data_IF_076162524804
#
_entry.id   IF_076162524804
#
_cell.length_a   1.000
_cell.length_b   1.000
_cell.length_c   1.000
_cell.angle_alpha   90.00
_cell.angle_beta   90.00
_cell.angle_gamma   90.00
#
_symmetry.space_group_name_H-M   'P 1'
#
loop_
_entity.id
_entity.type
_entity.pdbx_description
1 polymer ?
#
# COMPACT_ATOMS: atom_id res chain seq x y z
N UNK A 1 -7.44 -119.83 55.65
CA UNK A 1 -7.39 -119.78 53.95
C UNK A 1 -8.66 -119.19 53.87
N UNK A 2 -8.86 -117.71 53.41
CA UNK A 2 -10.42 -117.47 53.39
C UNK A 2 -10.96 -117.27 51.78
N UNK A 3 -11.71 -117.58 51.53
CA UNK A 3 -11.81 -116.97 49.83
C UNK A 3 -13.86 -117.48 49.71
N UNK A 4 -14.69 -116.57 50.43
CA UNK A 4 -15.80 -116.43 50.12
C UNK A 4 -16.01 -116.28 48.67
N UNK A 5 -16.46 -117.77 48.31
CA UNK A 5 -16.92 -117.75 46.92
C UNK A 5 -18.21 -116.34 46.30
N UNK A 6 -17.98 -115.68 45.29
CA UNK A 6 -19.01 -114.80 45.24
C UNK A 6 -20.28 -115.78 44.28
N UNK A 7 -21.23 -115.72 44.88
CA UNK A 7 -23.16 -116.20 44.14
C UNK A 7 -23.03 -116.54 42.86
N UNK A 8 -23.27 -117.82 42.29
CA UNK A 8 -23.34 -117.11 40.73
C UNK A 8 -24.41 -117.01 40.34
N UNK A 9 -24.30 -115.73 39.81
CA UNK A 9 -25.53 -114.87 38.98
C UNK A 9 -26.56 -115.47 38.43
N UNK A 10 -27.62 -115.46 38.60
CA UNK A 10 -29.35 -115.86 37.55
C UNK A 10 -28.55 -116.37 35.95
N UNK A 11 -28.74 -117.49 35.59
CA UNK A 11 -28.72 -117.82 34.64
C UNK A 11 -29.86 -117.69 33.41
N UNK A 12 -29.23 -117.63 32.46
CA UNK A 12 -30.79 -117.15 31.10
C UNK A 12 -30.62 -117.90 30.57
N UNK A 13 -31.74 -117.97 30.08
CA UNK A 13 -32.29 -118.60 28.81
C UNK A 13 -31.33 -119.17 27.24
N UNK A 14 -31.32 -119.89 26.67
CA UNK A 14 -31.17 -119.47 25.02
C UNK A 14 -31.71 -118.61 24.48
N UNK A 15 -32.62 -118.56 24.56
CA UNK A 15 -33.69 -117.15 23.94
C UNK A 15 -33.47 -115.87 24.51
N UNK A 16 -33.05 -115.74 25.72
CA UNK A 16 -32.70 -114.87 26.28
C UNK A 16 -31.27 -114.13 26.14
N UNK A 17 -30.10 -115.31 25.75
CA UNK A 17 -29.08 -114.74 25.12
C UNK A 17 -29.09 -114.38 23.89
N UNK A 18 -29.70 -115.10 23.04
CA UNK A 18 -30.06 -114.56 21.60
C UNK A 18 -31.19 -112.75 21.36
N UNK A 19 -32.09 -113.13 22.26
CA UNK A 19 -32.39 -112.06 22.30
C UNK A 19 -31.66 -110.58 22.72
N UNK A 20 -30.27 -111.12 23.76
CA UNK A 20 -29.96 -109.77 24.33
C UNK A 20 -28.67 -109.89 22.84
N UNK A 21 -28.07 -110.48 22.70
CA UNK A 21 -26.91 -110.41 21.58
C UNK A 21 -27.45 -109.99 20.12
N UNK A 22 -28.83 -109.82 19.68
CA UNK A 22 -30.01 -109.16 18.83
C UNK A 22 -29.95 -107.42 19.10
N UNK A 23 -30.37 -107.39 20.11
CA UNK A 23 -30.67 -106.30 21.25
C UNK A 23 -29.40 -105.52 20.90
N UNK A 24 -28.18 -106.09 21.85
CA UNK A 24 -26.67 -105.00 21.25
C UNK A 24 -26.36 -105.34 20.55
N UNK A 25 -26.42 -106.14 19.26
CA UNK A 25 -26.44 -105.80 17.70
C UNK A 25 -26.63 -104.93 17.15
N UNK A 26 -28.39 -104.77 17.22
CA UNK A 26 -29.05 -103.45 16.57
C UNK A 26 -29.01 -102.21 17.50
N UNK A 27 -28.95 -101.93 19.08
CA UNK A 27 -28.26 -101.19 19.30
C UNK A 27 -27.21 -100.35 18.92
N UNK A 28 -25.90 -101.14 18.23
CA UNK A 28 -24.70 -101.12 17.82
C UNK A 28 -24.52 -100.60 16.74
N UNK A 29 -25.24 -100.82 15.86
CA UNK A 29 -26.18 -100.25 14.84
C UNK A 29 -26.86 -99.02 14.62
N UNK A 30 -27.51 -98.75 15.59
CA UNK A 30 -27.96 -97.49 15.71
C UNK A 30 -26.98 -96.55 16.21
N UNK A 31 -26.20 -97.08 17.34
CA UNK A 31 -25.23 -95.69 17.49
C UNK A 31 -24.50 -95.61 16.50
N UNK A 32 -24.02 -96.57 15.56
CA UNK A 32 -22.75 -96.28 14.47
C UNK A 32 -23.40 -95.54 13.52
N UNK A 33 -24.92 -95.67 13.57
CA UNK A 33 -25.95 -94.93 12.18
C UNK A 33 -26.00 -92.73 12.73
N UNK A 34 -26.15 -93.01 13.81
CA UNK A 34 -25.95 -92.14 14.77
C UNK A 34 -24.51 -91.35 14.43
N UNK A 35 -23.55 -91.53 15.07
CA UNK A 35 -22.08 -91.87 14.74
C UNK A 35 -22.15 -91.20 13.83
N UNK A 36 -22.37 -91.94 12.56
CA UNK A 36 -22.15 -91.43 11.13
C UNK A 36 -23.00 -90.45 10.45
N UNK A 37 -23.96 -90.13 11.37
CA UNK A 37 -25.02 -89.00 10.91
C UNK A 37 -24.38 -87.78 11.58
N UNK A 38 -23.84 -88.02 12.46
CA UNK A 38 -23.21 -86.50 13.64
C UNK A 38 -21.92 -86.26 13.04
N UNK A 39 -21.44 -87.23 12.32
CA UNK A 39 -19.66 -86.83 11.60
C UNK A 39 -19.80 -86.52 10.28
N UNK A 40 -21.10 -86.95 9.61
CA UNK A 40 -21.65 -86.19 8.60
C UNK A 40 -22.02 -84.50 8.58
N UNK A 41 -22.86 -84.07 9.16
CA UNK A 41 -23.35 -83.24 9.93
C UNK A 41 -22.18 -82.15 10.35
N UNK A 42 -21.40 -82.69 11.08
CA UNK A 42 -20.47 -82.07 11.39
C UNK A 42 -19.07 -81.65 10.21
N UNK A 43 -18.96 -82.60 9.83
CA UNK A 43 -18.37 -82.23 8.15
C UNK A 43 -18.66 -81.51 7.50
N UNK A 44 -20.32 -81.23 6.79
CA UNK A 44 -21.16 -80.05 6.36
C UNK A 44 -20.80 -79.08 7.03
N UNK A 45 -20.62 -78.78 8.17
CA UNK A 45 -20.92 -77.50 8.82
C UNK A 45 -19.20 -77.36 9.10
N UNK A 46 -18.46 -77.65 9.07
CA UNK A 46 -17.25 -77.26 9.45
C UNK A 46 -16.59 -76.78 8.14
N UNK A 47 -17.26 -77.33 6.71
CA UNK A 47 -16.52 -76.83 5.11
C UNK A 47 -17.36 -75.89 5.25
N UNK A 48 -19.22 -75.61 5.71
CA UNK A 48 -20.00 -74.32 5.45
C UNK A 48 -18.90 -73.14 6.06
N UNK A 49 -18.79 -73.16 7.49
CA UNK A 49 -18.04 -72.77 8.29
C UNK A 49 -16.77 -71.63 8.03
N UNK A 50 -16.20 -72.99 7.35
CA UNK A 50 -14.79 -72.65 6.99
C UNK A 50 -14.66 -72.11 5.95
N UNK A 51 -16.04 -72.20 4.85
CA UNK A 51 -16.05 -71.56 3.35
C UNK A 51 -16.87 -70.07 4.15
N UNK A 52 -17.70 -70.04 4.71
CA UNK A 52 -18.19 -68.64 5.25
C UNK A 52 -17.30 -67.43 6.13
N UNK A 53 -16.88 -68.19 7.05
CA UNK A 53 -15.43 -67.25 7.65
C UNK A 53 -14.11 -66.66 5.78
N UNK A 54 -14.10 -67.64 5.71
CA UNK A 54 -13.10 -67.24 4.60
C UNK A 54 -13.33 -66.29 3.95
N UNK A 55 -14.54 -66.50 3.44
CA UNK A 55 -15.56 -65.30 2.63
C UNK A 55 -15.52 -63.79 3.12
N UNK A 56 -16.14 -63.91 4.37
CA UNK A 56 -16.13 -62.53 5.05
C UNK A 56 -14.94 -62.05 5.90
N UNK A 57 -14.00 -62.82 6.16
CA UNK A 57 -12.58 -62.36 5.75
C UNK A 57 -12.01 -61.45 4.61
N UNK A 58 -12.42 -62.29 3.58
CA UNK A 58 -11.79 -61.63 2.12
C UNK A 58 -12.33 -60.65 2.03
N UNK A 59 -13.93 -60.32 2.38
CA UNK A 59 -14.50 -59.20 2.32
C UNK A 59 -14.39 -58.34 3.02
N UNK A 60 -13.82 -58.59 4.19
CA UNK A 60 -13.87 -57.00 5.38
C UNK A 60 -12.14 -56.45 4.92
N UNK A 61 -11.31 -57.50 4.20
CA UNK A 61 -9.83 -57.09 3.79
C UNK A 61 -10.53 -56.00 2.73
N UNK A 62 -11.37 -56.76 1.65
CA UNK A 62 -11.02 -55.60 0.40
C UNK A 62 -12.06 -54.45 0.67
N UNK A 63 -12.91 -54.42 1.59
CA UNK A 63 -13.91 -52.72 2.40
C UNK A 63 -12.89 -52.48 2.62
N UNK A 64 -11.55 -52.65 3.22
CA UNK A 64 -10.95 -52.11 4.30
C UNK A 64 -9.45 -51.48 3.08
N UNK A 65 -9.34 -51.95 2.51
CA UNK A 65 -8.46 -51.46 1.33
C UNK A 65 -9.15 -50.43 0.56
N UNK A 66 -10.08 -50.89 0.30
CA UNK A 66 -10.75 -49.50 -0.38
C UNK A 66 -10.72 -48.77 0.65
N UNK A 67 -10.89 -48.32 1.83
CA UNK A 67 -11.03 -47.23 2.48
C UNK A 67 -9.98 -46.59 2.99
N UNK A 68 -8.92 -47.36 3.16
CA UNK A 68 -7.34 -46.92 3.17
C UNK A 68 -7.21 -46.45 1.71
N UNK A 69 -7.69 -47.06 0.52
CA UNK A 69 -7.18 -45.98 -0.39
C UNK A 69 -8.08 -44.69 -0.59
N UNK A 70 -10.09 -44.49 -0.15
CA UNK A 70 -10.41 -43.16 -0.08
C UNK A 70 -9.59 -42.30 0.60
N UNK A 71 -9.09 -42.82 2.18
CA UNK A 71 -8.62 -41.94 3.04
C UNK A 71 -7.21 -41.42 2.57
N UNK A 72 -6.40 -42.08 1.81
CA UNK A 72 -5.60 -42.11 1.34
C UNK A 72 -5.35 -40.61 0.08
N UNK A 73 -6.74 -40.75 -0.67
CA UNK A 73 -6.62 -39.54 -1.78
C UNK A 73 -7.46 -38.30 -0.89
N UNK A 74 -8.23 -38.18 0.02
CA UNK A 74 -7.91 -37.17 0.83
C UNK A 74 -6.94 -36.21 1.79
N UNK A 75 -6.01 -37.33 2.26
CA UNK A 75 -4.68 -37.47 2.82
C UNK A 75 -3.93 -36.40 1.49
N UNK A 76 -3.83 -36.93 0.34
CA UNK A 76 -2.98 -36.51 -0.49
C UNK A 76 -3.54 -35.06 -1.34
N UNK A 77 -4.88 -34.69 -1.38
CA UNK A 77 -5.80 -33.72 -1.21
C UNK A 77 -5.71 -32.51 -0.32
N UNK A 78 -5.63 -33.06 0.78
CA UNK A 78 -5.28 -31.51 1.93
C UNK A 78 -3.92 -31.35 2.32
N UNK A 79 -2.56 -32.61 1.94
CA UNK A 79 -1.26 -31.66 1.52
C UNK A 79 -0.94 -31.18 0.58
N UNK A 80 -2.08 -31.46 -0.77
CA UNK A 80 -1.75 -30.16 -1.71
C UNK A 80 -2.36 -28.59 -1.38
N UNK A 81 -3.66 -28.72 -0.58
CA UNK A 81 -4.13 -27.86 -0.42
C UNK A 81 -3.18 -26.96 1.13
N UNK A 82 -2.44 -28.17 1.68
CA UNK A 82 -1.62 -26.92 2.70
C UNK A 82 -0.13 -26.22 1.88
N UNK A 83 -0.26 -26.89 1.34
CA UNK A 83 1.36 -26.42 0.45
C UNK A 83 0.39 -25.46 -0.34
N UNK A 84 -0.74 -25.09 -1.61
CA UNK A 84 -0.92 -23.69 -1.73
C UNK A 84 -1.29 -22.81 -0.96
N UNK A 85 -1.63 -22.98 0.11
CA UNK A 85 -2.31 -21.90 1.33
C UNK A 85 -1.29 -21.85 2.09
N UNK A 86 0.23 -21.87 2.21
CA UNK A 86 1.38 -21.48 2.55
C UNK A 86 2.06 -20.78 1.77
N UNK A 87 1.79 -21.10 0.34
CA UNK A 87 2.40 -19.81 -0.77
C UNK A 87 1.35 -18.77 -0.84
N UNK A 88 -0.17 -19.16 -0.68
CA UNK A 88 -0.68 -18.33 -0.92
C UNK A 88 -0.60 -16.80 0.40
N UNK A 89 -0.09 -17.66 1.72
CA UNK A 89 -0.26 -16.82 3.16
C UNK A 89 1.11 -15.73 2.63
N UNK A 90 2.25 -16.53 2.55
CA UNK A 90 3.46 -15.69 1.74
C UNK A 90 3.16 -14.74 0.86
N UNK A 91 3.10 -15.18 -0.13
CA UNK A 91 2.04 -14.05 -1.14
C UNK A 91 1.15 -12.59 -0.89
N UNK A 92 0.84 -13.18 0.23
CA UNK A 92 -0.57 -11.69 0.80
C UNK A 92 0.41 -11.06 1.52
N UNK A 93 1.41 -11.68 2.79
CA UNK A 93 2.17 -11.52 3.26
C UNK A 93 3.12 -10.11 2.53
N UNK A 94 3.68 -10.61 1.61
CA UNK A 94 4.62 -9.22 0.54
C UNK A 94 3.86 -8.74 -0.02
N UNK A 95 2.71 -8.76 -0.40
CA UNK A 95 1.44 -7.41 -1.05
C UNK A 95 1.35 -6.36 0.07
N UNK A 96 0.98 -6.88 1.45
CA UNK A 96 0.59 -6.24 2.30
C UNK A 96 1.90 -5.72 2.98
N UNK A 97 3.52 -5.55 2.74
CA UNK A 97 4.38 -5.62 3.20
C UNK A 97 4.87 -4.68 2.19
N UNK A 98 4.40 -4.73 0.76
CA UNK A 98 4.53 -3.84 0.08
C UNK A 98 3.28 -2.16 0.08
N UNK A 99 2.41 -2.43 0.11
CA UNK A 99 1.30 -1.71 0.55
C UNK A 99 1.99 -0.66 1.98
N UNK A 100 2.34 -1.08 2.57
CA UNK A 100 2.84 -0.91 4.32
C UNK A 100 4.40 0.21 3.88
N UNK A 101 5.08 -0.26 2.95
CA UNK A 101 6.20 0.65 2.45
C UNK A 101 5.88 1.41 1.41
N UNK A 102 4.87 1.51 0.61
CA UNK A 102 3.99 2.72 -0.04
C UNK A 102 3.28 3.69 0.31
N UNK A 103 3.00 3.21 1.77
CA UNK A 103 2.33 4.32 2.87
C UNK A 103 3.92 4.77 3.50
N UNK A 104 4.70 4.16 3.85
CA UNK A 104 6.14 5.08 4.09
C UNK A 104 6.70 5.76 3.33
N UNK A 105 6.81 5.47 2.31
CA UNK A 105 7.01 6.24 1.22
C UNK A 105 6.80 7.74 0.52
N UNK A 106 5.31 7.52 0.92
CA UNK A 106 4.34 8.81 1.07
C UNK A 106 4.61 9.78 2.37
N UNK A 107 5.66 9.38 3.28
CA UNK A 107 5.87 10.26 4.42
C UNK A 107 6.67 11.30 3.69
N UNK A 108 7.46 11.11 3.05
CA UNK A 108 8.22 12.09 2.36
C UNK A 108 7.69 12.98 1.22
N UNK A 109 6.79 12.70 0.67
CA UNK A 109 6.03 13.32 -0.05
C UNK A 109 5.08 14.51 0.96
N UNK A 110 4.58 13.95 1.65
CA UNK A 110 3.83 14.43 2.87
C UNK A 110 4.59 16.10 3.70
N UNK A 111 5.63 15.60 3.95
CA UNK A 111 6.98 16.10 5.01
C UNK A 111 7.58 17.67 3.50
N UNK A 112 7.82 17.25 2.34
CA UNK A 112 7.79 18.07 1.93
C UNK A 112 6.97 19.01 0.93
N UNK A 113 6.11 18.60 1.45
CA UNK A 113 4.66 19.49 1.02
C UNK A 113 4.12 20.72 2.32
N UNK A 114 4.68 20.13 3.61
CA UNK A 114 4.67 21.02 4.71
C UNK A 114 5.78 21.51 4.99
N UNK A 115 7.00 21.19 4.31
CA UNK A 115 8.07 22.28 4.67
C UNK A 115 7.74 23.21 3.32
N UNK A 116 6.95 22.92 2.11
CA UNK A 116 7.04 24.00 1.23
C UNK A 116 6.22 25.13 1.88
N UNK A 117 4.52 24.61 2.19
CA UNK A 117 3.63 25.65 2.93
C UNK A 117 4.54 26.47 4.24
N UNK A 118 5.22 25.66 4.91
CA UNK A 118 6.04 26.78 6.14
C UNK A 118 7.09 27.80 5.37
N UNK A 119 7.82 27.39 4.27
CA UNK A 119 8.33 28.28 3.63
C UNK A 119 7.64 29.62 2.89
N UNK A 120 6.24 28.91 2.69
CA UNK A 120 5.38 30.10 2.09
C UNK A 120 5.37 31.21 2.96
N UNK A 121 4.22 30.62 4.47
CA UNK A 121 4.05 31.03 5.20
C UNK A 121 5.81 32.31 5.73
N UNK A 122 6.68 31.81 5.59
CA UNK A 122 7.47 33.12 5.58
C UNK A 122 7.63 34.10 5.20
N UNK A 123 6.86 34.24 4.17
CA UNK A 123 6.80 35.66 2.66
C UNK A 123 6.38 36.85 4.37
N UNK A 124 6.25 38.01 3.53
CA UNK A 124 5.76 39.78 3.78
C UNK A 124 4.86 40.19 3.59
N UNK A 125 4.08 41.00 4.45
CA UNK A 125 3.47 42.04 3.42
C UNK A 125 2.63 41.29 3.01
N UNK A 126 2.21 42.45 2.06
CA UNK A 126 1.79 41.88 0.91
C UNK A 126 1.63 40.92 -0.34
N UNK A 127 2.99 39.94 0.00
CA UNK A 127 3.27 38.93 -0.64
C UNK A 127 2.98 36.98 -0.11
N UNK A 128 1.99 37.36 1.19
CA UNK A 128 1.79 36.75 1.89
C UNK A 128 -0.35 36.90 1.23
N UNK A 129 -0.18 35.92 0.40
CA UNK A 129 -1.49 35.91 -1.09
C UNK A 129 -1.45 34.23 -0.84
N UNK A 130 -2.69 33.98 -0.64
CA UNK A 130 -3.78 32.54 -1.38
C UNK A 130 -3.45 32.38 -2.70
N UNK A 131 -2.62 32.04 -3.26
CA UNK A 131 -2.17 31.94 -4.77
C UNK A 131 -2.36 30.71 -4.85
N UNK A 132 -2.50 30.36 -6.16
CA UNK A 132 -2.25 28.96 -6.57
C UNK A 132 -1.64 27.47 -6.59
N UNK A 133 -0.50 28.50 -5.86
CA UNK A 133 0.35 27.25 -5.60
C UNK A 133 0.42 26.99 -4.12
N UNK A 134 -0.54 27.77 -3.32
CA UNK A 134 -1.02 27.55 -1.96
C UNK A 134 -1.89 26.74 -1.68
N UNK A 135 -3.09 26.53 -2.75
CA UNK A 135 -3.81 25.96 -2.96
C UNK A 135 -3.86 24.68 -4.08
N UNK A 136 -2.66 24.13 -4.57
CA UNK A 136 -1.87 22.71 -5.17
C UNK A 136 -1.52 22.00 -4.24
N UNK A 137 -0.45 22.96 -2.93
CA UNK A 137 0.34 22.67 -1.73
C UNK A 137 -0.95 21.88 -1.01
N UNK A 138 -1.85 22.16 -0.71
CA UNK A 138 -3.21 21.96 0.43
C UNK A 138 -3.63 20.90 -0.27
N UNK A 139 -3.80 20.87 -1.68
CA UNK A 139 -4.45 19.91 -2.08
C UNK A 139 -3.91 18.49 -2.16
N UNK A 140 -2.44 18.78 -2.19
CA UNK A 140 -1.19 17.72 -2.45
C UNK A 140 -0.87 17.02 -1.04
N UNK A 141 -1.19 17.88 0.22
CA UNK A 141 -1.67 17.52 1.31
C UNK A 141 -2.62 16.27 1.29
N UNK A 142 -3.99 17.30 1.35
CA UNK A 142 -5.58 16.45 1.05
C UNK A 142 -5.03 14.83 0.22
N UNK A 143 -4.97 15.10 -1.28
CA UNK A 143 -4.76 13.52 -1.49
C UNK A 143 -3.63 12.49 -0.78
N UNK A 144 -2.17 13.06 -0.46
CA UNK A 144 -1.23 12.16 0.29
C UNK A 144 -2.01 11.72 1.70
N UNK A 145 -2.58 12.41 2.27
CA UNK A 145 -3.71 11.58 3.60
C UNK A 145 -4.74 10.86 3.05
N UNK A 146 -5.23 11.01 1.87
CA UNK A 146 -6.50 10.21 1.59
C UNK A 146 -6.00 8.94 1.08
N UNK A 147 -4.65 8.85 -0.06
CA UNK A 147 -4.38 8.06 -0.20
C UNK A 147 -3.66 6.60 0.96
N UNK A 148 -2.72 7.63 1.75
CA UNK A 148 -2.22 6.86 2.80
C UNK A 148 -3.90 6.00 3.83
N UNK A 149 -4.84 6.40 4.13
CA UNK A 149 -5.81 6.10 4.29
C UNK A 149 -6.66 5.22 3.99
N UNK A 150 -6.65 4.92 2.47
CA UNK A 150 -6.97 4.11 1.43
C UNK A 150 -6.22 2.80 1.62
N UNK A 151 -5.04 3.00 1.47
CA UNK A 151 -3.57 2.16 1.49
C UNK A 151 -4.19 1.13 3.05
N UNK A 152 -3.77 2.17 3.82
CA UNK A 152 -3.95 1.43 5.54
C UNK A 152 -4.67 0.23 5.16
N UNK A 153 -6.63 1.16 5.03
CA UNK A 153 -7.41 0.29 4.65
C UNK A 153 -7.28 -0.98 4.22
N UNK A 154 -6.26 -0.71 2.80
CA UNK A 154 -6.14 -2.42 2.29
C UNK A 154 -5.25 -3.14 3.16
N UNK A 155 -4.24 -3.03 3.74
CA UNK A 155 -3.46 -3.27 4.82
C UNK A 155 -4.46 -3.67 5.82
N UNK A 156 -5.55 -3.36 6.38
CA UNK A 156 -6.17 -3.77 7.69
C UNK A 156 -6.85 -5.08 6.75
N UNK A 157 -7.67 -4.97 5.86
CA UNK A 157 -8.32 -6.09 5.24
C UNK A 157 -7.32 -6.83 5.13
N UNK A 158 -6.03 -7.18 4.12
CA UNK A 158 -4.94 -7.99 4.15
C UNK A 158 -4.81 -8.82 5.26
N UNK A 159 -4.46 -8.08 6.90
CA UNK A 159 -4.37 -8.02 8.06
C UNK A 159 -5.12 -9.71 8.09
N UNK A 160 -6.70 -9.41 8.63
CA UNK A 160 -7.80 -9.90 8.52
C UNK A 160 -8.25 -11.18 7.72
N UNK A 161 -7.45 -10.73 6.02
CA UNK A 161 -8.10 -12.26 5.05
C UNK A 161 -6.30 -13.00 5.83
N UNK A 162 -5.37 -12.63 5.90
CA UNK A 162 -4.22 -13.53 6.84
C UNK A 162 -4.30 -14.23 8.29
N UNK A 163 -5.37 -13.76 8.49
CA UNK A 163 -6.09 -14.45 10.03
C UNK A 163 -6.82 -15.55 9.70
N UNK A 164 -7.68 -15.42 8.41
CA UNK A 164 -8.92 -16.79 7.95
C UNK A 164 -7.85 -17.62 7.25
N UNK A 165 -6.79 -16.97 6.36
CA UNK A 165 -5.87 -18.11 5.64
C UNK A 165 -5.39 -19.00 6.93
N UNK A 166 -5.17 -18.36 7.96
CA UNK A 166 -4.40 -19.13 8.72
C UNK A 166 -5.24 -19.80 9.74
N UNK A 167 -6.19 -19.92 10.35
CA UNK A 167 -7.34 -20.70 10.65
C UNK A 167 -7.43 -21.47 9.66
N UNK A 168 -8.21 -21.55 8.23
CA UNK A 168 -8.10 -22.54 7.40
C UNK A 168 -7.27 -23.71 7.35
N UNK A 169 -5.71 -22.75 7.36
CA UNK A 169 -4.61 -24.11 7.22
C UNK A 169 -4.87 -24.77 8.37
N UNK A 170 -4.90 -24.22 9.89
CA UNK A 170 -5.09 -24.74 11.06
C UNK A 170 -5.67 -26.05 11.26
N UNK A 171 -7.17 -25.74 10.21
CA UNK A 171 -7.86 -26.43 9.75
C UNK A 171 -7.70 -27.78 9.13
N UNK A 172 -7.13 -27.21 8.57
CA UNK A 172 -6.71 -28.33 7.34
C UNK A 172 -5.00 -29.67 7.72
N UNK A 173 -4.51 -28.90 8.27
CA UNK A 173 -3.50 -29.28 9.25
C UNK A 173 -3.72 -30.62 10.36
N UNK A 174 -4.70 -30.48 11.05
CA UNK A 174 -5.82 -31.07 12.12
C UNK A 174 -6.24 -32.09 11.31
N UNK A 175 -6.78 -31.91 10.32
CA UNK A 175 -7.44 -32.94 9.84
C UNK A 175 -6.75 -33.83 8.79
N UNK A 176 -5.21 -32.95 7.89
CA UNK A 176 -4.63 -34.44 7.36
C UNK A 176 -3.56 -34.69 8.94
N UNK A 177 -3.44 -34.44 9.96
CA UNK A 177 -2.57 -35.50 10.65
C UNK A 177 -3.63 -36.35 11.39
N UNK A 178 -4.71 -36.38 11.31
CA UNK A 178 -5.83 -37.18 11.84
C UNK A 178 -6.04 -38.23 10.90
N UNK A 179 -6.15 -37.74 9.01
CA UNK A 179 -6.03 -38.78 8.08
C UNK A 179 -4.75 -39.24 8.49
N UNK A 180 -3.74 -39.45 8.61
CA UNK A 180 -2.40 -40.17 8.77
C UNK A 180 -2.50 -41.13 9.79
N UNK A 181 -2.87 -40.33 11.09
CA UNK A 181 -3.25 -41.50 11.92
C UNK A 181 -4.24 -42.78 11.58
N UNK A 182 -5.38 -42.25 11.33
CA UNK A 182 -6.12 -43.23 10.50
C UNK A 182 -5.88 -44.49 9.60
N UNK A 183 -4.82 -43.77 8.79
CA UNK A 183 -4.22 -44.58 7.85
C UNK A 183 -2.95 -45.66 8.58
N UNK A 184 -2.63 -45.36 9.23
CA UNK A 184 -1.61 -46.08 10.43
C UNK A 184 -2.46 -47.26 10.94
N UNK A 185 -3.45 -46.61 11.67
CA UNK A 185 -4.31 -47.91 12.22
C UNK A 185 -5.11 -48.81 11.35
N UNK A 186 -5.67 -48.31 10.26
CA UNK A 186 -5.78 -49.28 9.16
C UNK A 186 -5.16 -50.12 8.60
N UNK A 187 -3.70 -49.44 8.50
CA UNK A 187 -2.53 -50.61 7.68
C UNK A 187 -2.33 -51.15 8.96
N UNK A 188 -2.26 -51.37 10.14
CA UNK A 188 -2.33 -51.96 11.27
C UNK A 188 -3.46 -53.19 10.97
N UNK A 189 -4.17 -52.88 10.91
CA UNK A 189 -5.62 -53.53 11.12
C UNK A 189 -5.73 -54.71 9.56
N UNK A 190 -5.21 -54.12 8.80
CA UNK A 190 -4.91 -55.25 7.58
C UNK A 190 -3.73 -55.61 7.15
N UNK A 191 -2.04 -55.39 8.03
CA UNK A 191 -1.51 -56.46 9.12
C UNK A 191 -1.58 -57.29 9.82
N UNK A 192 -2.74 -57.63 10.60
CA UNK A 192 -2.93 -58.29 11.31
C UNK A 192 -3.36 -59.80 11.01
N UNK A 193 -2.85 -61.17 11.23
CA UNK A 193 -2.71 -62.51 10.84
C UNK A 193 -3.74 -63.25 11.88
N UNK A 194 -3.82 -64.44 11.63
CA UNK A 194 -4.11 -65.22 12.96
C UNK A 194 -2.93 -65.91 13.92
N UNK A 195 -1.27 -65.72 12.81
CA UNK A 195 -0.48 -65.94 13.61
C UNK A 195 0.35 -64.56 14.12
N UNK A 196 -0.84 -63.36 14.57
CA UNK A 196 -0.16 -61.88 15.12
C UNK A 196 -0.03 -62.27 16.03
N UNK A 197 0.93 -61.90 17.10
CA UNK A 197 1.40 -62.31 18.84
C UNK A 197 0.31 -61.17 19.37
N UNK A 198 -0.26 -60.16 18.74
CA UNK A 198 -1.01 -58.79 19.21
C UNK A 198 -2.37 -59.35 19.64
N UNK A 199 -3.14 -60.06 18.80
CA UNK A 199 -4.36 -60.76 18.85
C UNK A 199 -4.96 -60.97 20.16
N UNK A 200 -6.00 -60.27 20.66
CA UNK A 200 -6.75 -60.93 21.92
C UNK A 200 -8.15 -60.89 21.95
N UNK A 201 -8.99 -61.51 22.58
CA UNK A 201 -9.97 -61.19 22.62
C UNK A 201 -10.86 -59.74 23.36
N UNK A 202 -11.29 -58.79 23.12
CA UNK A 202 -11.45 -57.40 23.30
C UNK A 202 -13.13 -57.33 24.24
N UNK A 203 -13.38 -57.07 25.38
CA UNK A 203 -14.20 -56.24 26.07
C UNK A 203 -15.24 -55.27 25.39
N UNK A 204 -16.49 -55.89 24.41
CA UNK A 204 -17.43 -55.33 24.05
C UNK A 204 -16.90 -54.56 22.89
N UNK A 205 -16.73 -55.93 22.08
CA UNK A 205 -15.61 -55.43 20.72
C UNK A 205 -16.78 -54.70 19.52
N UNK A 206 -18.30 -55.09 19.87
CA UNK A 206 -19.58 -54.32 18.44
C UNK A 206 -19.59 -53.15 19.49
N UNK A 207 -19.43 -52.78 20.52
CA UNK A 207 -19.48 -51.35 20.82
C UNK A 207 -19.30 -50.03 19.88
N UNK A 208 -20.05 -49.19 19.71
CA UNK A 208 -20.39 -47.80 18.64
C UNK A 208 -19.22 -46.73 19.81
N UNK A 209 -18.32 -46.23 19.88
CA UNK A 209 -17.52 -45.20 20.60
C UNK A 209 -18.85 -43.78 20.26
N UNK A 210 -18.92 -43.11 21.61
CA UNK A 210 -19.66 -41.65 21.22
C UNK A 210 -19.15 -40.80 20.78
N UNK A 211 -19.64 -40.22 19.75
CA UNK A 211 -19.17 -38.98 18.28
C UNK A 211 -18.77 -39.85 17.55
N UNK A 212 -18.96 -40.94 16.65
CA UNK A 212 -19.11 -41.72 15.82
C UNK A 212 -19.53 -40.73 14.54
N UNK A 213 -19.15 -40.68 13.82
CA UNK A 213 -19.54 -39.93 12.65
C UNK A 213 -19.89 -41.01 11.56
N UNK A 214 -21.04 -39.96 10.74
CA UNK A 214 -21.33 -41.18 9.35
C UNK A 214 -20.81 -41.39 8.52
N UNK A 215 -20.52 -42.26 7.35
CA UNK A 215 -19.34 -42.16 6.04
C UNK A 215 -20.02 -40.88 5.67
N UNK A 216 -21.10 -40.67 5.26
CA UNK A 216 -21.37 -39.30 4.42
C UNK A 216 -21.43 -38.34 5.21
N UNK A 217 -21.22 -37.96 6.81
CA UNK A 217 -21.37 -37.09 7.32
C UNK A 217 -19.96 -36.52 7.15
N UNK A 218 -18.36 -37.50 7.19
CA UNK A 218 -17.44 -37.67 7.33
C UNK A 218 -16.70 -36.84 5.57
N UNK A 219 -17.69 -37.66 4.56
CA UNK A 219 -17.50 -37.06 3.36
C UNK A 219 -17.68 -35.93 3.03
N UNK A 220 -18.36 -35.05 3.34
CA UNK A 220 -19.19 -33.60 3.28
C UNK A 220 -17.99 -32.92 3.91
N UNK A 221 -17.57 -33.58 5.67
CA UNK A 221 -16.60 -32.50 6.59
C UNK A 221 -15.45 -32.66 5.72
N UNK A 222 -14.82 -33.08 4.99
CA UNK A 222 -13.75 -32.94 3.97
C UNK A 222 -13.96 -31.78 2.80
N UNK A 223 -15.20 -32.34 2.13
CA UNK A 223 -15.59 -31.45 1.25
C UNK A 223 -15.71 -29.98 1.53
N UNK A 224 -16.60 -29.45 2.39
CA UNK A 224 -16.83 -28.46 2.92
C UNK A 224 -15.28 -27.66 3.58
N UNK A 225 -14.33 -28.29 4.05
CA UNK A 225 -12.80 -28.23 4.77
C UNK A 225 -12.46 -27.94 3.75
N UNK A 226 -12.16 -28.37 2.37
CA UNK A 226 -11.60 -28.26 1.22
C UNK A 226 -12.18 -26.91 0.49
N UNK A 227 -13.39 -26.79 0.24
CA UNK A 227 -14.14 -25.36 -0.16
C UNK A 227 -14.12 -24.39 0.84
N UNK A 228 -13.88 -24.27 2.04
CA UNK A 228 -13.60 -23.45 3.01
C UNK A 228 -12.31 -23.23 2.10
N UNK A 229 -11.16 -23.87 2.57
CA UNK A 229 -9.58 -23.49 2.16
C UNK A 229 -9.44 -22.53 0.65
N UNK A 230 -10.33 -23.13 0.02
CA UNK A 230 -10.15 -22.87 -1.77
C UNK A 230 -11.25 -21.68 -1.90
N UNK A 231 -12.07 -21.34 -1.20
CA UNK A 231 -12.66 -19.74 -1.10
C UNK A 231 -12.12 -18.85 -0.61
N UNK A 232 -11.20 -18.87 0.92
CA UNK A 232 -10.82 -18.17 1.20
C UNK A 232 -9.12 -17.82 0.73
N UNK A 233 -8.87 -18.63 -0.35
CA UNK A 233 -7.29 -18.61 -1.05
C UNK A 233 -7.72 -17.62 -2.32
N UNK A 234 -9.21 -18.00 -2.81
CA UNK A 234 -9.56 -17.32 -4.31
C UNK A 234 -10.16 -15.40 -3.26
N UNK A 235 -10.50 -15.49 -2.35
CA UNK A 235 -10.58 -13.97 -1.63
C UNK A 235 -9.08 -13.49 -1.31
N UNK A 236 -8.25 -14.12 -1.19
CA UNK A 236 -6.84 -13.52 -0.83
C UNK A 236 -6.28 -13.22 -2.32
N UNK A 237 -6.12 -13.71 -3.43
CA UNK A 237 -6.04 -13.36 -4.76
C UNK A 237 -6.59 -12.45 -5.06
N UNK A 238 -7.76 -12.40 -4.80
CA UNK A 238 -8.67 -11.04 -5.40
C UNK A 238 -8.31 -9.58 -4.24
N UNK A 239 -7.97 -9.99 -3.10
CA UNK A 239 -7.61 -9.05 -2.69
C UNK A 239 -5.88 -8.57 -2.70
N UNK A 240 -5.32 -9.15 -3.41
CA UNK A 240 -4.16 -9.06 -3.84
C UNK A 240 -4.08 -8.00 -5.20
N UNK A 241 -4.95 -8.69 -6.14
CA UNK A 241 -4.94 -7.93 -7.25
C UNK A 241 -5.32 -6.50 -6.82
N UNK A 242 -6.95 -6.23 -6.34
CA UNK A 242 -7.23 -5.00 -5.52
C UNK A 242 -6.05 -3.95 -4.83
N UNK A 243 -5.16 -4.67 -3.99
CA UNK A 243 -3.77 -3.73 -3.50
C UNK A 243 -3.28 -3.68 -4.16
N UNK A 244 -2.91 -4.25 -5.18
CA UNK A 244 -1.79 -4.05 -6.25
C UNK A 244 -2.20 -2.36 -7.19
N UNK A 245 -3.29 -2.60 -7.47
CA UNK A 245 -4.11 -1.87 -8.74
C UNK A 245 -4.03 -0.69 -7.43
N UNK A 246 -4.35 -0.90 -6.40
CA UNK A 246 -4.45 0.47 -5.08
C UNK A 246 -3.18 0.93 -4.75
N UNK A 247 -2.28 0.82 -5.07
CA UNK A 247 -0.62 1.18 -4.87
C UNK A 247 -0.42 1.78 -6.49
N UNK A 248 -0.99 1.33 -7.46
CA UNK A 248 -0.45 1.85 -8.41
C UNK A 248 -1.78 2.92 -9.05
N UNK A 249 -2.57 3.39 -8.50
CA UNK A 249 -3.54 4.47 -8.69
C UNK A 249 -3.10 5.34 -7.84
N UNK A 250 -2.94 5.18 -6.48
CA UNK A 250 -2.23 6.08 -5.60
C UNK A 250 -1.26 6.59 -6.06
N UNK A 251 -0.16 6.14 -6.36
CA UNK A 251 1.03 6.50 -7.09
C UNK A 251 0.87 7.59 -8.28
N UNK A 252 -0.25 6.99 -9.34
CA UNK A 252 -0.40 8.15 -10.65
C UNK A 252 -0.84 9.00 -9.99
N UNK A 253 -2.23 8.97 -9.06
CA UNK A 253 -2.75 10.45 -8.49
C UNK A 253 -1.69 11.05 -7.65
N UNK A 254 -0.54 11.03 -7.33
CA UNK A 254 0.41 11.69 -6.58
C UNK A 254 0.84 12.43 -7.37
N UNK A 255 1.75 11.51 -8.82
CA UNK A 255 2.54 11.97 -9.55
C UNK A 255 1.85 13.35 -10.78
N UNK A 256 -0.02 13.05 -10.70
CA UNK A 256 -0.50 14.11 -11.32
C UNK A 256 -0.71 14.78 -10.11
N UNK A 257 -0.89 14.97 -8.86
CA UNK A 257 -0.64 16.23 -8.07
C UNK A 257 0.33 16.95 -7.97
N UNK A 258 1.89 16.02 -8.00
CA UNK A 258 3.09 16.67 -8.16
C UNK A 258 3.32 17.16 -9.16
N UNK A 259 2.62 16.92 -10.58
CA UNK A 259 3.38 17.42 -11.87
C UNK A 259 2.57 19.22 -11.92
N UNK A 260 1.32 18.78 -11.08
CA UNK A 260 -0.04 20.20 -10.89
C UNK A 260 0.88 21.62 -10.17
N UNK A 261 1.19 20.79 -8.89
CA UNK A 261 1.90 21.71 -7.97
C UNK A 261 3.02 22.02 -8.65
N UNK A 262 3.87 21.40 -8.75
CA UNK A 262 5.13 22.17 -9.76
C UNK A 262 4.88 22.73 -10.89
N UNK A 263 3.92 22.94 -11.72
CA UNK A 263 3.79 23.55 -12.89
C UNK A 263 3.15 25.03 -11.89
N UNK A 264 2.35 24.74 -10.91
CA UNK A 264 2.00 26.01 -10.03
C UNK A 264 3.28 27.12 -9.78
N UNK A 265 4.03 25.86 -9.04
CA UNK A 265 5.45 26.75 -8.45
C UNK A 265 6.32 27.70 -9.84
N UNK A 266 6.46 26.82 -10.95
CA UNK A 266 7.19 27.73 -11.58
C UNK A 266 6.66 28.50 -12.99
N UNK A 267 5.51 28.60 -12.62
CA UNK A 267 4.58 29.65 -13.47
C UNK A 267 4.54 30.84 -12.02
N UNK A 268 4.38 30.82 -10.94
CA UNK A 268 4.36 31.56 -9.95
C UNK A 268 6.17 32.37 -10.36
N UNK A 269 6.79 31.81 -10.17
CA UNK A 269 8.30 32.04 -9.86
C UNK A 269 8.74 33.20 -11.17
N UNK A 270 7.87 32.52 -12.36
CA UNK A 270 8.34 33.40 -13.45
C UNK A 270 7.21 34.95 -12.97
N UNK A 271 6.16 34.58 -12.79
CA UNK A 271 5.22 35.92 -12.69
C UNK A 271 6.03 36.90 -11.75
N UNK A 272 6.60 36.41 -10.34
CA UNK A 272 7.30 36.67 -9.75
C UNK A 272 9.00 37.43 -9.99
N UNK A 273 9.45 36.98 -11.17
CA UNK A 273 10.77 37.39 -11.81
C UNK A 273 10.27 38.42 -13.05
N UNK A 274 9.43 38.30 -13.36
CA UNK A 274 9.04 39.79 -14.10
C UNK A 274 8.18 40.90 -13.43
N UNK A 275 7.95 40.72 -12.45
CA UNK A 275 7.44 41.86 -11.34
C UNK A 275 8.96 42.35 -10.50
N UNK A 276 9.52 41.84 -10.24
CA UNK A 276 11.19 41.90 -10.43
C UNK A 276 11.61 42.92 -10.78
N UNK A 277 11.73 42.37 -12.19
CA UNK A 277 12.38 43.11 -13.18
C UNK A 277 11.69 44.37 -13.93
N UNK A 278 10.55 44.47 -13.93
CA UNK A 278 9.73 45.65 -13.99
C UNK A 278 10.00 46.58 -12.66
N UNK A 279 9.91 46.28 -11.34
CA UNK A 279 10.13 46.81 -10.18
C UNK A 279 11.95 47.57 -10.22
N UNK A 280 12.71 46.76 -10.73
CA UNK A 280 14.31 47.03 -11.01
C UNK A 280 13.88 48.42 -12.19
N UNK A 281 13.15 48.01 -13.01
CA UNK A 281 13.65 49.15 -14.22
C UNK A 281 12.99 50.48 -13.70
N UNK A 282 11.80 50.03 -13.03
CA UNK A 282 11.12 51.29 -12.04
C UNK A 282 11.93 52.34 -10.96
N UNK A 283 12.45 51.55 -10.20
CA UNK A 283 13.50 52.11 -9.84
C UNK A 283 14.86 53.07 -10.87
N UNK A 284 15.40 52.28 -11.34
CA UNK A 284 16.45 52.75 -12.60
C UNK A 284 15.40 54.46 -12.83
N UNK A 285 14.57 54.30 -13.61
CA UNK A 285 13.83 55.23 -14.27
C UNK A 285 13.44 56.38 -13.19
N UNK A 286 13.30 56.05 -11.77
CA UNK A 286 12.63 57.14 -10.30
C UNK A 286 14.36 57.45 -10.12
N UNK A 287 15.60 57.13 -10.08
CA UNK A 287 17.00 57.37 -9.80
C UNK A 287 17.01 58.60 -11.05
N UNK A 288 16.91 58.26 -12.59
CA UNK A 288 16.88 59.02 -13.23
C UNK A 288 16.27 60.14 -13.45
N UNK A 289 15.23 60.28 -13.31
CA UNK A 289 14.33 61.32 -12.91
C UNK A 289 14.60 62.50 -11.79
N UNK A 290 14.88 61.90 -10.64
CA UNK A 290 15.62 62.69 -9.08
C UNK A 290 16.80 63.35 -10.16
N UNK A 291 17.55 63.02 -10.58
CA UNK A 291 19.08 63.45 -10.92
C UNK A 291 18.42 64.64 -11.68
N UNK A 292 17.55 64.36 -12.70
CA UNK A 292 17.35 65.38 -13.36
C UNK A 292 16.45 66.53 -12.60
N UNK A 293 15.55 65.85 -11.88
CA UNK A 293 14.74 66.93 -11.30
C UNK A 293 15.58 68.23 -10.15
N UNK A 294 17.11 67.49 -9.51
CA UNK A 294 18.01 68.05 -9.11
C UNK A 294 18.80 68.58 -9.61
N UNK A 295 19.47 68.42 -10.95
CA UNK A 295 19.67 69.43 -12.18
C UNK A 295 18.63 70.76 -11.91
N UNK A 296 17.65 70.57 -12.38
CA UNK A 296 16.48 71.69 -12.59
C UNK A 296 16.47 72.52 -11.21
N UNK A 297 16.63 72.24 -10.38
CA UNK A 297 16.98 72.90 -8.91
C UNK A 297 17.76 73.77 -8.65
N UNK A 298 19.01 72.92 -9.30
CA UNK A 298 20.04 73.74 -9.21
C UNK A 298 20.26 74.65 -10.44
N UNK A 299 19.62 74.79 -11.93
CA UNK A 299 19.80 75.71 -12.76
C UNK A 299 18.59 76.76 -12.24
N UNK A 300 17.73 76.03 -11.37
CA UNK A 300 16.48 77.22 -10.71
C UNK A 300 16.99 78.47 -9.78
N UNK A 301 18.26 77.69 -9.04
CA UNK A 301 18.53 78.70 -7.97
C UNK A 301 19.93 79.19 -8.68
N UNK A 302 20.74 78.97 -9.22
CA UNK A 302 21.29 79.73 -9.91
C UNK A 302 20.39 80.74 -10.94
N UNK A 303 19.70 80.89 -11.95
CA UNK A 303 19.08 81.92 -12.16
C UNK A 303 17.96 82.89 -11.36
N UNK A 304 17.83 82.37 -10.14
CA UNK A 304 17.37 83.27 -8.89
C UNK A 304 18.58 83.94 -8.38
N UNK A 305 19.76 83.35 -8.53
CA UNK A 305 20.85 84.48 -8.17
C UNK A 305 21.27 85.75 -9.39
N UNK A 306 21.37 84.77 -9.98
CA UNK A 306 21.42 86.35 -11.22
C UNK A 306 20.46 86.77 -11.29
N UNK A 307 18.85 86.54 -11.22
CA UNK A 307 18.01 87.45 -11.14
C UNK A 307 17.88 88.65 -9.78
N UNK A 308 18.39 87.98 -8.81
CA UNK A 308 18.47 88.60 -7.78
C UNK A 308 19.86 89.96 -7.61
N UNK A 309 20.75 89.46 -8.43
CA UNK A 309 21.87 90.51 -8.54
C UNK A 309 21.29 91.70 -9.71
N UNK A 310 20.50 91.36 -10.58
CA UNK A 310 19.69 91.85 -11.69
C UNK A 310 19.34 93.16 -11.03
N UNK A 311 18.42 92.81 -9.54
CA UNK A 311 17.50 93.58 -9.14
C UNK A 311 17.89 94.52 -8.08
N UNK A 312 19.43 93.66 -7.51
CA UNK A 312 20.16 94.56 -6.89
C UNK A 312 20.58 95.59 -7.93
N UNK A 313 21.49 95.92 -9.02
CA UNK A 313 21.70 96.58 -10.01
C UNK A 313 20.96 97.63 -10.29
N UNK A 314 19.18 97.23 -10.22
CA UNK A 314 18.06 98.18 -10.44
C UNK A 314 17.68 99.00 -9.44
N UNK A 315 17.42 98.30 -8.26
CA UNK A 315 17.98 99.52 -6.89
C UNK A 315 19.08 99.81 -7.10
N UNK A 316 20.28 99.77 -7.10
CA UNK A 316 21.42 100.86 -6.81
C UNK A 316 21.10 101.35 -7.80
N UNK A 317 20.85 101.94 -9.00
CA UNK A 317 20.49 102.81 -10.24
C UNK A 317 19.38 103.54 -9.53
N UNK A 318 18.29 102.94 -9.27
CA UNK A 318 16.97 103.95 -8.92
C UNK A 318 17.57 104.49 -7.63
N UNK A 319 18.20 104.47 -6.46
CA UNK A 319 19.00 105.00 -5.38
C UNK A 319 20.10 105.82 -5.73
N UNK A 320 20.85 105.84 -6.72
CA UNK A 320 21.80 107.06 -7.14
C UNK A 320 21.48 107.79 -8.31
N UNK A 321 19.84 107.76 -8.48
CA UNK A 321 19.40 108.63 -9.33
C UNK A 321 18.91 109.51 -8.43
N UNK A 322 18.76 109.20 -7.20
CA UNK A 322 18.21 110.41 -5.92
C UNK A 322 18.86 111.40 -5.43
N UNK A 323 20.40 111.35 -5.87
CA UNK A 323 21.16 112.19 -5.57
C UNK A 323 21.70 113.48 -6.51
N UNK A 324 20.76 113.69 -7.54
CA UNK A 324 20.85 114.18 -8.38
C UNK A 324 19.94 116.09 -7.95
N UNK A 325 21.37 116.89 -8.14
CA UNK A 325 20.70 118.10 -7.39
C UNK A 325 19.78 119.45 -8.05
N UNK A 326 19.21 119.79 -7.08
CA UNK A 326 17.87 120.56 -7.66
C UNK A 326 17.12 120.06 -9.06
N UNK A 327 17.09 120.76 -10.24
CA UNK A 327 15.91 120.43 -11.29
C UNK A 327 16.13 119.47 -12.02
N UNK A 328 17.54 118.55 -12.03
CA UNK A 328 17.98 117.73 -12.82
C UNK A 328 17.01 116.40 -12.03
N UNK A 329 16.21 116.38 -10.62
CA UNK A 329 15.85 115.61 -9.98
C UNK A 329 14.51 115.29 -10.21
N UNK A 330 14.22 114.98 -11.58
CA UNK A 330 13.29 114.91 -13.16
C UNK A 330 12.74 113.32 -12.54
N UNK A 331 12.00 113.07 -12.76
CA UNK A 331 10.99 111.72 -13.25
C UNK A 331 10.94 111.65 -15.04
N UNK A 332 12.13 111.60 -15.51
CA UNK A 332 12.45 111.37 -16.93
C UNK A 332 12.00 109.84 -17.04
N UNK A 333 12.31 109.25 -18.63
CA UNK A 333 11.86 108.09 -19.30
C UNK A 333 12.54 106.60 -18.47
N UNK A 334 14.08 107.23 -18.10
CA UNK A 334 14.91 106.07 -17.22
C UNK A 334 14.23 105.80 -15.89
N UNK A 335 13.91 106.83 -15.13
CA UNK A 335 13.25 106.64 -13.96
C UNK A 335 12.08 105.77 -13.79
N UNK A 336 11.04 105.76 -14.89
CA UNK A 336 9.44 104.85 -15.28
C UNK A 336 10.65 103.97 -15.73
N UNK A 337 10.88 103.42 -16.40
CA UNK A 337 11.49 102.10 -16.71
C UNK A 337 12.82 101.26 -16.19
N UNK A 338 13.18 102.13 -14.79
CA UNK A 338 14.22 101.53 -14.17
C UNK A 338 12.81 101.00 -12.63
N UNK A 339 11.87 101.98 -12.59
CA UNK A 339 10.80 101.22 -11.79
C UNK A 339 10.02 99.68 -12.66
N UNK A 340 9.77 100.19 -13.66
CA UNK A 340 8.94 99.01 -14.20
C UNK A 340 9.69 97.63 -14.40
N UNK A 341 11.32 97.72 -14.89
CA UNK A 341 12.28 96.75 -14.24
C UNK A 341 12.33 96.00 -13.26
N UNK A 342 12.53 96.82 -11.87
CA UNK A 342 12.62 96.58 -10.51
C UNK A 342 10.91 95.55 -10.54
N UNK A 343 9.73 96.17 -10.82
CA UNK A 343 8.20 95.44 -10.68
C UNK A 343 8.83 93.78 -11.36
N UNK A 344 8.89 94.28 -12.96
CA UNK A 344 9.12 92.80 -13.15
C UNK A 344 9.90 91.82 -12.73
N UNK A 345 11.57 92.26 -12.32
CA UNK A 345 12.47 91.68 -11.66
C UNK A 345 11.82 90.36 -10.52
N UNK A 346 10.91 91.49 -9.69
CA UNK A 346 10.39 90.74 -8.51
C UNK A 346 9.41 89.92 -8.41
N UNK A 347 8.42 90.30 -10.23
CA UNK A 347 7.72 89.33 -10.80
C UNK A 347 8.36 87.93 -10.77
N UNK A 348 9.63 88.30 -11.47
CA UNK A 348 10.41 86.69 -12.16
C UNK A 348 10.80 86.36 -11.00
N UNK A 349 11.22 86.94 -9.79
CA UNK A 349 12.31 86.30 -8.63
C UNK A 349 11.30 85.68 -8.07
N UNK A 350 9.52 86.00 -7.33
CA UNK A 350 8.74 85.47 -7.01
C UNK A 350 8.01 83.89 -7.98
N UNK A 351 8.28 84.16 -9.34
CA UNK A 351 7.28 82.91 -9.80
C UNK A 351 8.80 82.15 -10.07
N UNK A 352 10.20 82.65 -10.05
CA UNK A 352 11.23 81.55 -9.89
C UNK A 352 11.07 81.02 -8.41
N UNK A 353 10.78 81.15 -7.22
CA UNK A 353 10.89 80.85 -5.93
C UNK A 353 9.56 79.71 -5.83
N UNK A 354 8.16 79.89 -6.44
CA UNK A 354 7.40 79.25 -6.69
C UNK A 354 7.81 78.05 -7.15
N UNK A 355 8.20 77.97 -8.73
CA UNK A 355 8.64 76.75 -9.26
C UNK A 355 9.73 76.28 -8.50
N UNK A 356 10.60 76.71 -7.72
CA UNK A 356 11.96 76.08 -6.55
C UNK A 356 11.15 75.12 -6.01
N UNK A 357 10.03 75.89 -5.18
CA UNK A 357 9.33 74.71 -4.41
C UNK A 357 8.61 73.89 -4.66
N UNK A 358 7.88 73.96 -5.63
CA UNK A 358 7.44 73.02 -6.85
C UNK A 358 8.20 72.10 -6.93
N UNK A 359 9.69 72.15 -7.77
CA UNK A 359 10.28 71.20 -7.76
C UNK A 359 10.82 70.80 -6.08
N UNK A 360 11.09 71.39 -5.35
CA UNK A 360 11.07 70.62 -4.39
C UNK A 360 10.32 69.76 -3.95
N UNK A 361 9.53 69.95 -3.45
CA UNK A 361 7.93 68.95 -3.28
C UNK A 361 7.97 67.72 -4.55
N UNK A 362 8.30 68.02 -5.68
CA UNK A 362 7.72 66.89 -6.57
C UNK A 362 9.04 65.92 -6.19
N UNK A 363 10.43 66.40 -5.92
CA UNK A 363 11.53 65.95 -5.56
C UNK A 363 11.42 64.75 -4.56
N UNK A 364 11.51 65.51 -3.15
CA UNK A 364 10.53 65.00 -1.99
C UNK A 364 9.57 63.87 -2.07
N UNK A 365 8.82 63.61 -3.28
CA UNK A 365 7.64 62.68 -3.88
C UNK A 365 8.16 61.78 -4.23
N UNK A 366 9.01 61.68 -5.23
CA UNK A 366 9.91 60.87 -5.96
C UNK A 366 10.54 60.17 -4.96
N UNK A 367 11.91 60.88 -3.84
CA UNK A 367 12.16 59.88 -3.47
C UNK A 367 11.40 59.27 -1.89
N UNK A 368 10.01 59.60 -2.33
CA UNK A 368 8.99 58.82 -1.44
C UNK A 368 8.85 57.35 -1.80
N UNK A 369 8.86 57.60 -3.49
CA UNK A 369 8.69 56.52 -4.20
C UNK A 369 9.42 55.41 -4.72
N UNK A 370 10.44 56.04 -4.10
CA UNK A 370 11.76 55.69 -4.46
C UNK A 370 11.84 54.33 -3.24
N UNK A 371 11.77 54.88 -2.10
CA UNK A 371 11.77 54.04 -0.85
C UNK A 371 10.57 52.71 -0.81
N UNK A 372 9.26 52.94 -1.83
CA UNK A 372 8.55 52.11 -1.42
C UNK A 372 9.01 51.10 -2.36
N UNK A 373 9.18 51.69 -3.86
CA UNK A 373 9.89 50.90 -4.96
C UNK A 373 10.75 49.50 -4.29
N UNK A 374 11.83 50.62 -3.60
CA UNK A 374 12.77 49.35 -3.08
C UNK A 374 12.67 48.40 -1.67
N UNK A 375 11.67 49.04 -1.23
CA UNK A 375 10.96 48.10 0.30
C UNK A 375 10.31 46.94 -0.61
N UNK A 376 9.59 47.34 -1.81
CA UNK A 376 8.57 45.75 -2.37
C UNK A 376 9.66 45.01 -2.98
N UNK A 377 10.88 45.61 -4.08
CA UNK A 377 12.34 45.02 -4.49
C UNK A 377 12.07 44.04 -3.33
N UNK A 378 12.68 44.48 -1.96
CA UNK A 378 12.68 43.29 -0.85
C UNK A 378 12.09 42.78 -0.34
N UNK A 379 10.55 42.83 -0.99
CA UNK A 379 9.70 41.70 -0.18
C UNK A 379 9.74 40.83 -1.34
N UNK A 380 9.38 40.98 -2.79
CA UNK A 380 9.87 40.40 -3.71
C UNK A 380 10.93 39.05 -3.98
N UNK A 381 12.08 39.93 -3.33
CA UNK A 381 13.20 38.75 -3.63
C UNK A 381 13.27 37.50 -2.33
N UNK A 382 12.83 38.31 -1.55
CA UNK A 382 12.62 36.94 -0.04
C UNK A 382 11.20 35.93 -0.79
N UNK A 383 10.10 36.33 -1.43
CA UNK A 383 9.77 35.96 -1.80
C UNK A 383 9.59 34.34 -3.20
N UNK A 384 10.67 35.24 -3.79
CA UNK A 384 11.34 34.24 -4.74
C UNK A 384 12.18 33.13 -4.27
N UNK A 385 13.43 33.97 -3.28
CA UNK A 385 14.16 32.42 -2.52
C UNK A 385 13.26 31.89 -2.23
N UNK A 386 12.24 32.54 -1.31
CA UNK A 386 11.20 30.52 -0.91
C UNK A 386 10.55 30.24 -1.18
N UNK A 387 10.25 30.79 -2.34
CA UNK A 387 9.60 29.68 -3.74
C UNK A 387 10.71 28.65 -4.47
N UNK A 388 12.01 29.51 -4.63
CA UNK A 388 13.14 28.38 -4.85
C UNK A 388 13.89 27.64 -4.05
N UNK A 389 13.64 27.66 -2.90
CA UNK A 389 13.64 26.83 -1.86
C UNK A 389 13.07 25.16 -1.90
N UNK A 390 11.85 25.99 -1.54
CA UNK A 390 10.57 25.08 -2.22
C UNK A 390 11.01 24.04 -3.58
N UNK A 391 10.98 24.73 -4.54
CA UNK A 391 11.68 23.46 -5.60
C UNK A 391 12.64 22.63 -5.37
N UNK A 392 13.85 23.38 -4.93
CA UNK A 392 14.85 22.79 -4.34
C UNK A 392 14.72 21.47 -3.52
N UNK A 393 14.00 21.65 -2.54
CA UNK A 393 13.63 20.94 -1.68
C UNK A 393 12.30 19.66 -2.20
N UNK A 394 11.52 20.11 -3.09
CA UNK A 394 10.89 19.29 -4.08
C UNK A 394 12.00 18.04 -5.04
N UNK A 395 13.07 18.85 -5.40
CA UNK A 395 13.64 17.61 -6.01
C UNK A 395 14.21 16.58 -5.23
N UNK A 396 13.78 16.39 -4.08
CA UNK A 396 13.97 15.42 -3.19
C UNK A 396 12.78 14.17 -3.58
N UNK A 397 11.58 14.90 -4.34
CA UNK A 397 10.69 14.11 -4.88
C UNK A 397 11.40 12.86 -6.03
N UNK A 398 12.12 13.58 -6.81
CA UNK A 398 12.56 13.19 -8.07
C UNK A 398 13.63 12.30 -7.80
N UNK A 399 13.91 11.30 -6.95
CA UNK A 399 14.39 10.31 -6.77
C UNK A 399 14.17 9.60 -8.25
N UNK A 400 15.24 9.23 -9.20
CA UNK A 400 15.40 8.57 -10.12
C UNK A 400 14.62 7.00 -9.74
N UNK A 401 13.55 6.61 -9.97
CA UNK A 401 13.17 5.24 -9.91
C UNK A 401 13.87 4.63 -10.55
N UNK A 402 15.05 3.94 -9.69
CA UNK A 402 15.84 2.70 -10.56
C UNK A 402 14.41 1.73 -11.34
N UNK A 403 14.58 1.23 -12.18
CA UNK A 403 13.44 0.56 -13.15
C UNK A 403 13.44 -0.43 -12.45
N UNK A 404 11.88 -0.87 -11.77
CA UNK A 404 11.70 -1.82 -11.30
C UNK A 404 11.29 -2.84 -12.39
N UNK A 405 12.48 -3.49 -12.51
CA UNK A 405 12.25 -4.69 -13.37
C UNK A 405 11.58 -6.08 -12.75
N UNK A 406 10.40 -6.07 -13.71
CA UNK A 406 9.99 -7.54 -12.58
C UNK A 406 10.96 -8.65 -12.84
N UNK A 407 11.60 -9.14 -12.36
CA UNK A 407 12.11 -10.83 -12.59
C UNK A 407 10.89 -11.68 -13.08
N UNK A 408 11.26 -12.14 -14.39
CA UNK A 408 10.10 -12.43 -14.81
C UNK A 408 10.44 -13.98 -15.28
N UNK A 409 10.39 -14.57 -14.24
CA UNK A 409 10.76 -16.15 -14.22
C UNK A 409 10.80 -16.63 -15.58
N UNK A 410 12.25 -16.89 -15.83
CA UNK A 410 12.94 -17.60 -17.14
C UNK A 410 12.61 -19.19 -17.01
N UNK A 411 11.09 -19.66 -17.64
CA UNK A 411 10.36 -20.78 -17.86
C UNK A 411 10.40 -20.72 -18.68
N UNK A 412 11.25 -21.05 -19.93
CA UNK A 412 10.50 -21.67 -21.25
C UNK A 412 12.24 -21.14 -22.25
N UNK A 413 12.79 -22.18 -22.09
CA UNK A 413 14.21 -22.70 -23.01
C UNK A 413 14.84 -23.96 -22.97
N UNK A 414 13.75 -25.14 -22.72
CA UNK A 414 14.62 -26.46 -22.72
C UNK A 414 13.62 -27.20 -23.97
N UNK A 415 14.01 -26.29 -25.57
CA UNK A 415 13.25 -27.57 -26.48
C UNK A 415 14.70 -27.84 -27.36
N UNK A 416 15.35 -28.70 -27.31
CA UNK A 416 16.05 -29.37 -27.57
C UNK A 416 15.67 -29.96 -28.91
N UNK A 417 16.25 -29.52 -30.09
CA UNK A 417 15.88 -29.81 -31.35
C UNK A 417 17.10 -30.56 -31.81
N UNK A 418 17.02 -32.01 -32.33
CA UNK A 418 18.12 -32.20 -32.69
C UNK A 418 18.59 -32.36 -33.77
N UNK A 419 19.91 -31.91 -34.35
CA UNK A 419 19.89 -31.90 -35.51
C UNK A 419 20.16 -33.20 -36.89
N UNK A 420 19.46 -33.15 -37.82
CA UNK A 420 19.53 -34.66 -37.97
C UNK A 420 20.83 -33.88 -39.93
N UNK A 421 21.98 -34.51 -39.23
CA UNK A 421 23.09 -34.85 -40.58
C UNK A 421 22.93 -35.64 -41.10
N UNK A 422 22.97 -35.98 -42.71
CA UNK A 422 23.15 -36.92 -43.92
C UNK A 422 23.16 -38.07 -43.10
N UNK A 423 23.03 -38.80 -44.83
CA UNK A 423 23.37 -39.91 -45.51
C UNK A 423 22.13 -40.70 -46.20
N UNK A 424 21.86 -40.84 -47.39
CA UNK A 424 22.98 -41.69 -48.31
C UNK A 424 22.19 -41.79 -49.14
N UNK A 425 22.41 -42.11 -50.75
CA UNK A 425 22.62 -42.69 -51.78
C UNK A 425 21.20 -43.29 -52.05
N UNK A 426 20.40 -42.79 -53.13
CA UNK A 426 20.15 -43.83 -54.43
C UNK A 426 19.34 -43.14 -55.66
#
# INVERSE_FOLDING_TARGET
MASLSVKPGQRFTLPDWQNNSLLISADAEQQRYNSHHIRQEGRALRNETGNQARWDEHNTQTHLKDRIASVDRWRETLARLLTDINLEIDALTKVKESAENAIQAKNLCLDVAIECLTFRESRRDIDVVRDPVEEELLREVKVIEKTKKELQQRVNDAFKQLCLLKEARQQLSCDHRHKVETLELDRQCMAFNVTSGNISFKVNPTRIPDGTTALREWELNNQCNKERAEAEMRASVDLRGAITLSIAQTNNELDAQRIATEFALRKRIRDMEAALSELRWQEQNTLEEIAEMEEEIRQLEEDLRKRTLDLKVAHTRLETRTYRPHIELCRDQAQYGLTDEVQQLEGTIRALQQKRTESQDALDALYRQLHRIQTDIGYKTNSLQLDNKCMDTRRKLVVPVEKFEPDVDAVNRTRNLPRNSQLELA
#
